data_IF_479877098577
#
_entry.id   IF_479877098577
#
_cell.length_a   1.000
_cell.length_b   1.000
_cell.length_c   1.000
_cell.angle_alpha   90.00
_cell.angle_beta   90.00
_cell.angle_gamma   90.00
#
_symmetry.space_group_name_H-M   'P 1'
#
loop_
_entity.id
_entity.type
_entity.pdbx_description
1 polymer ?
#
# COMPACT_ATOMS: atom_id res chain seq x y z
N UNK A 1 -54.75 80.60 6.63
CA UNK A 1 -55.99 80.21 5.89
C UNK A 1 -56.39 78.64 5.56
N UNK A 2 -57.40 78.08 6.60
CA UNK A 2 -57.95 76.91 5.91
C UNK A 2 -57.31 76.07 5.27
N UNK A 3 -57.96 74.49 5.17
CA UNK A 3 -58.72 74.22 6.10
C UNK A 3 -58.64 72.22 5.65
N UNK A 4 -58.49 71.48 6.37
CA UNK A 4 -59.52 70.31 6.17
C UNK A 4 -58.82 69.49 5.27
N UNK A 5 -58.77 67.95 4.95
CA UNK A 5 -59.96 66.69 5.30
C UNK A 5 -58.77 65.41 4.77
N UNK A 6 -58.79 63.83 5.24
CA UNK A 6 -59.00 62.93 5.50
C UNK A 6 -59.07 61.80 4.53
N UNK A 7 -58.79 60.47 5.03
CA UNK A 7 -58.62 59.62 4.34
C UNK A 7 -57.84 58.29 4.38
N UNK A 8 -57.68 57.21 5.93
CA UNK A 8 -58.95 56.08 5.63
C UNK A 8 -58.40 55.23 4.61
N UNK A 9 -57.97 53.72 5.22
CA UNK A 9 -58.31 53.21 6.00
C UNK A 9 -58.30 51.54 5.57
N UNK A 10 -57.47 50.85 6.12
CA UNK A 10 -57.63 49.44 6.53
C UNK A 10 -56.13 48.40 6.20
N UNK A 11 -56.04 47.75 7.98
CA UNK A 11 -56.40 46.26 8.32
C UNK A 11 -55.75 45.00 7.17
N UNK A 12 -55.05 44.12 8.16
CA UNK A 12 -55.50 43.55 9.32
C UNK A 12 -53.84 42.87 9.53
N UNK A 13 -53.69 42.69 11.10
CA UNK A 13 -54.63 41.99 11.95
C UNK A 13 -53.83 41.26 13.12
N UNK A 14 -54.29 41.36 14.67
CA UNK A 14 -54.44 40.05 15.79
C UNK A 14 -52.78 39.85 16.20
N UNK A 15 -52.76 40.29 17.04
CA UNK A 15 -52.82 40.05 18.95
C UNK A 15 -52.57 38.62 19.05
N UNK A 16 -51.08 37.87 20.15
CA UNK A 16 -51.48 38.48 21.82
C UNK A 16 -52.52 37.69 22.28
N UNK A 17 -52.41 37.00 23.56
CA UNK A 17 -51.42 36.98 24.55
C UNK A 17 -52.13 35.37 25.18
N UNK A 18 -51.26 35.12 26.15
CA UNK A 18 -51.64 33.99 26.92
C UNK A 18 -50.54 33.98 28.29
N UNK A 19 -51.04 34.50 29.32
CA UNK A 19 -50.25 34.68 30.63
C UNK A 19 -50.61 33.19 31.68
N UNK A 20 -49.87 33.17 32.39
CA UNK A 20 -50.08 32.22 33.56
C UNK A 20 -49.06 32.45 34.85
N UNK A 21 -49.20 32.92 35.90
CA UNK A 21 -48.46 33.45 37.21
C UNK A 21 -47.65 32.57 37.87
N UNK A 22 -46.47 32.13 38.73
CA UNK A 22 -46.75 31.66 39.96
C UNK A 22 -45.61 32.08 40.77
N UNK A 23 -45.89 33.16 41.93
CA UNK A 23 -44.49 33.65 42.81
C UNK A 23 -44.38 32.61 43.84
N UNK A 24 -43.18 32.25 44.20
CA UNK A 24 -42.51 31.89 45.56
C UNK A 24 -41.56 32.30 46.05
N UNK A 25 -41.09 33.03 47.02
CA UNK A 25 -40.29 34.00 47.52
C UNK A 25 -39.35 32.57 48.30
N UNK A 26 -38.06 32.98 48.79
CA UNK A 26 -37.55 32.87 49.28
C UNK A 26 -36.19 32.49 48.87
N UNK A 27 -34.87 33.25 49.41
CA UNK A 27 -33.49 32.94 49.91
C UNK A 27 -32.30 33.01 48.75
N UNK A 28 -31.52 33.97 49.27
CA UNK A 28 -30.87 34.71 47.87
C UNK A 28 -29.52 33.53 47.75
N UNK A 29 -29.14 33.52 45.91
CA UNK A 29 -27.25 33.32 46.25
C UNK A 29 -27.05 34.55 45.39
N UNK A 30 -25.58 34.61 45.66
CA UNK A 30 -24.90 35.99 44.92
C UNK A 30 -24.77 36.23 43.35
N UNK A 31 -24.60 37.40 42.89
CA UNK A 31 -24.11 36.97 41.46
C UNK A 31 -23.39 35.94 40.79
N UNK A 32 -24.28 35.27 39.90
CA UNK A 32 -23.51 34.39 39.30
C UNK A 32 -22.40 34.07 38.46
N UNK A 33 -21.30 33.88 38.21
CA UNK A 33 -20.37 33.76 37.49
C UNK A 33 -20.91 34.01 36.05
N UNK A 34 -20.37 34.21 35.48
CA UNK A 34 -20.82 34.35 34.47
C UNK A 34 -19.16 33.74 33.57
N UNK A 35 -20.10 32.49 32.58
CA UNK A 35 -18.78 31.17 32.65
C UNK A 35 -18.71 31.63 31.37
N UNK A 36 -17.21 32.05 31.66
CA UNK A 36 -15.92 32.65 30.57
C UNK A 36 -15.35 30.90 30.23
N UNK A 37 -15.75 30.29 29.47
CA UNK A 37 -14.85 31.15 27.79
C UNK A 37 -14.01 30.62 27.54
N UNK A 38 -13.49 29.11 26.93
CA UNK A 38 -12.90 28.33 26.37
C UNK A 38 -11.44 29.40 26.89
N UNK A 39 -10.98 28.28 27.63
CA UNK A 39 -8.79 28.48 27.75
C UNK A 39 -8.85 27.66 26.42
N UNK A 40 -8.18 28.14 25.23
CA UNK A 40 -7.60 27.82 24.35
C UNK A 40 -7.21 25.90 24.58
N UNK A 41 -7.41 25.00 24.47
CA UNK A 41 -7.09 24.04 24.78
C UNK A 41 -6.17 23.78 23.34
N UNK A 42 -4.92 23.97 23.72
CA UNK A 42 -4.05 23.29 22.33
C UNK A 42 -4.08 21.87 22.34
N UNK A 43 -4.75 22.02 20.99
CA UNK A 43 -5.17 20.80 20.50
C UNK A 43 -3.10 20.31 19.87
N UNK A 44 -2.50 20.91 20.29
CA UNK A 44 -1.36 20.26 19.70
C UNK A 44 -0.74 18.93 21.23
N UNK A 45 -1.25 17.63 20.83
CA UNK A 45 -0.52 17.04 21.35
C UNK A 45 0.59 16.33 20.55
N UNK A 46 2.04 16.77 20.93
CA UNK A 46 3.20 16.89 20.58
C UNK A 46 3.16 15.34 20.29
N UNK A 47 4.07 15.07 18.79
CA UNK A 47 3.88 13.85 18.27
C UNK A 47 4.49 12.61 19.01
N UNK A 48 5.36 12.77 20.26
CA UNK A 48 5.85 12.18 20.85
C UNK A 48 5.26 12.11 22.34
N UNK A 49 4.38 12.41 22.65
CA UNK A 49 3.06 12.46 23.65
C UNK A 49 1.96 11.61 23.03
N UNK A 50 1.44 11.55 21.97
CA UNK A 50 -0.02 10.91 20.98
C UNK A 50 0.28 9.49 21.33
N UNK A 51 -0.81 8.87 21.78
CA UNK A 51 -1.10 7.23 21.87
C UNK A 51 -1.71 6.78 20.77
N UNK A 52 -1.82 7.63 19.81
CA UNK A 52 -2.31 7.03 18.55
C UNK A 52 -0.95 5.98 17.86
N UNK A 53 -1.40 4.95 17.50
CA UNK A 53 -0.80 3.81 16.44
C UNK A 53 0.14 4.39 15.45
N UNK A 54 1.30 4.59 15.69
CA UNK A 54 1.84 4.26 14.17
C UNK A 54 2.85 3.11 13.73
N UNK A 55 2.50 2.93 12.61
CA UNK A 55 3.38 1.98 11.98
C UNK A 55 4.64 2.55 11.42
N UNK A 56 5.76 1.83 11.93
CA UNK A 56 7.23 2.18 11.45
C UNK A 56 8.09 1.12 11.72
N UNK A 57 9.24 1.13 10.75
CA UNK A 57 10.01 -0.05 10.70
C UNK A 57 11.26 0.37 11.56
N UNK A 58 11.67 -0.37 12.65
CA UNK A 58 12.81 -0.59 13.54
C UNK A 58 14.36 -0.52 12.68
N UNK A 59 15.02 -0.02 12.37
CA UNK A 59 16.12 -0.74 11.56
C UNK A 59 17.00 -1.44 12.54
N UNK A 60 17.90 -2.01 12.61
CA UNK A 60 18.86 -2.59 13.20
C UNK A 60 19.79 -2.56 12.63
N UNK A 61 20.87 -2.56 13.44
CA UNK A 61 22.36 -2.97 13.22
C UNK A 61 22.97 -4.33 12.81
N UNK A 62 23.57 -4.25 11.80
CA UNK A 62 24.13 -5.55 11.22
C UNK A 62 23.86 -5.57 9.32
N UNK A 63 24.60 -6.63 8.69
CA UNK A 63 24.44 -5.96 7.39
C UNK A 63 23.89 -7.04 6.51
N UNK A 64 22.46 -7.07 5.89
CA UNK A 64 21.69 -7.65 5.18
C UNK A 64 22.81 -8.58 4.37
N UNK A 65 22.24 -9.80 4.26
CA UNK A 65 22.76 -10.45 3.33
C UNK A 65 23.53 -9.93 1.50
N UNK A 66 22.20 -9.19 1.34
CA UNK A 66 22.53 -8.54 -0.23
C UNK A 66 23.80 -7.56 -0.07
N UNK A 67 23.61 -6.78 0.94
CA UNK A 67 25.03 -5.69 1.12
C UNK A 67 26.23 -6.97 1.29
N UNK A 68 26.55 -7.78 2.16
CA UNK A 68 27.20 -8.75 2.32
C UNK A 68 27.87 -9.05 1.02
N UNK A 69 27.04 -9.47 0.19
CA UNK A 69 26.96 -10.31 -1.17
C UNK A 69 27.75 -9.42 -2.17
N UNK A 70 26.83 -8.09 -2.06
CA UNK A 70 27.61 -6.62 -2.63
C UNK A 70 29.19 -6.83 -2.50
N UNK A 71 29.52 -6.17 -1.50
CA UNK A 71 30.65 -6.06 -0.66
C UNK A 71 31.50 -7.37 -1.14
N UNK A 72 31.42 -8.69 -0.89
CA UNK A 72 31.88 -9.59 -1.61
C UNK A 72 32.42 -9.40 -2.50
N UNK A 73 31.97 -9.24 -3.88
CA UNK A 73 31.46 -9.41 -5.36
C UNK A 73 31.96 -10.35 -5.59
N UNK A 74 30.96 -11.73 -4.69
CA UNK A 74 30.79 -12.78 -5.23
C UNK A 74 29.06 -13.32 -4.84
N UNK A 75 28.65 -14.02 -5.89
CA UNK A 75 27.48 -15.16 -4.96
C UNK A 75 27.86 -15.79 -3.92
N UNK A 76 27.11 -15.44 -2.68
CA UNK A 76 26.89 -16.39 -1.36
C UNK A 76 26.19 -17.52 -1.65
N UNK A 77 26.47 -18.53 -1.24
CA UNK A 77 26.12 -19.77 -0.93
C UNK A 77 24.57 -19.58 -0.50
N UNK A 78 23.71 -20.44 -0.26
CA UNK A 78 22.25 -20.68 0.20
C UNK A 78 22.55 -20.87 2.20
N UNK A 79 23.52 -21.24 2.18
CA UNK A 79 23.86 -21.79 3.73
C UNK A 79 24.60 -20.14 4.63
N UNK A 80 25.55 -19.38 3.71
CA UNK A 80 26.09 -18.04 4.07
C UNK A 80 24.73 -17.25 4.24
N UNK A 81 23.98 -17.02 3.31
CA UNK A 81 23.17 -16.19 3.80
C UNK A 81 22.03 -16.92 5.01
N UNK A 82 21.72 -17.78 4.92
CA UNK A 82 20.94 -18.41 6.16
C UNK A 82 21.58 -17.93 7.02
N UNK A 83 22.78 -18.45 7.42
CA UNK A 83 23.47 -17.96 8.81
C UNK A 83 23.70 -15.99 9.20
N UNK A 84 23.58 -15.49 7.71
CA UNK A 84 23.30 -14.40 8.19
C UNK A 84 22.00 -13.75 8.69
N UNK A 85 20.77 -14.24 8.07
CA UNK A 85 19.78 -14.18 8.11
C UNK A 85 19.60 -14.61 9.77
N UNK A 86 19.87 -15.25 10.24
CA UNK A 86 19.59 -16.04 11.53
C UNK A 86 20.29 -15.18 12.65
N UNK A 87 22.06 -14.75 12.28
CA UNK A 87 22.98 -13.83 13.13
C UNK A 87 21.20 -12.56 12.98
N UNK A 88 20.98 -11.87 12.13
CA UNK A 88 20.13 -11.01 12.39
C UNK A 88 19.11 -11.38 12.71
N UNK A 89 18.23 -12.52 13.09
CA UNK A 89 16.69 -12.60 13.73
C UNK A 89 16.92 -12.92 15.37
N UNK A 90 18.25 -13.31 15.50
CA UNK A 90 19.21 -13.18 16.74
C UNK A 90 19.06 -11.76 17.21
N UNK A 91 19.39 -10.95 16.86
CA UNK A 91 19.73 -9.84 17.08
C UNK A 91 18.28 -8.51 17.52
N UNK A 92 17.30 -8.93 16.52
CA UNK A 92 16.24 -8.18 16.60
C UNK A 92 15.11 -9.10 17.23
N UNK A 93 15.79 -10.04 18.10
CA UNK A 93 14.25 -10.84 18.96
C UNK A 93 14.38 -10.52 20.18
N UNK A 94 15.26 -9.34 20.72
CA UNK A 94 14.93 -8.51 21.66
C UNK A 94 13.98 -7.62 22.15
N UNK A 95 14.65 -7.13 20.73
CA UNK A 95 13.62 -5.75 20.07
C UNK A 95 12.42 -6.04 19.94
N UNK A 96 12.11 -7.17 19.34
CA UNK A 96 10.60 -7.73 19.06
C UNK A 96 9.90 -8.23 20.19
N UNK A 97 10.52 -8.43 21.18
CA UNK A 97 10.20 -8.66 22.60
C UNK A 97 9.96 -7.69 23.35
N UNK A 98 10.58 -6.83 23.42
CA UNK A 98 10.25 -5.09 24.31
C UNK A 98 9.09 -4.46 23.30
N UNK A 99 8.50 -4.59 21.66
CA UNK A 99 7.91 -3.98 21.36
C UNK A 99 5.98 -4.59 21.92
N UNK A 100 6.40 -5.88 22.39
CA UNK A 100 5.37 -6.97 22.43
C UNK A 100 4.99 -6.61 24.22
N UNK A 101 5.99 -6.27 24.61
CA UNK A 101 5.82 -5.87 26.30
C UNK A 101 5.28 -4.62 26.14
N UNK A 102 5.70 -3.32 25.93
CA UNK A 102 4.94 -2.34 25.52
C UNK A 102 3.55 -2.09 24.49
N UNK A 103 2.90 -3.55 24.45
CA UNK A 103 2.02 -3.19 24.35
C UNK A 103 1.46 -3.09 22.48
N UNK A 104 2.47 -3.09 21.73
CA UNK A 104 3.02 -3.30 19.95
C UNK A 104 2.97 -4.38 19.33
N UNK A 105 2.31 -4.14 18.28
CA UNK A 105 2.60 -5.72 17.39
C UNK A 105 3.75 -5.79 16.87
N UNK A 106 4.36 -6.57 16.09
CA UNK A 106 5.40 -7.17 15.58
C UNK A 106 4.43 -7.69 14.12
N UNK A 107 4.58 -6.83 12.99
CA UNK A 107 3.59 -7.35 11.78
C UNK A 107 4.86 -7.74 11.00
N UNK A 108 6.42 -7.74 10.38
CA UNK A 108 7.28 -8.37 9.62
C UNK A 108 8.70 -8.16 10.30
N UNK A 109 9.43 -8.63 9.70
CA UNK A 109 11.03 -8.70 10.13
C UNK A 109 11.67 -9.09 8.81
N UNK A 110 12.92 -8.05 8.46
CA UNK A 110 14.00 -7.99 7.09
C UNK A 110 15.29 -8.16 7.88
N UNK A 111 15.64 -9.31 6.79
CA UNK A 111 17.05 -9.66 6.85
C UNK A 111 17.79 -9.70 5.37
N UNK A 112 16.79 -9.25 4.26
CA UNK A 112 17.63 -10.01 3.21
C UNK A 112 18.41 -8.71 2.29
N UNK A 113 17.36 -7.44 2.61
CA UNK A 113 18.11 -6.34 1.57
C UNK A 113 17.72 -5.31 2.48
N UNK A 114 17.17 -5.47 3.28
CA UNK A 114 16.82 -4.56 4.86
C UNK A 114 17.51 -5.60 5.84
N UNK A 115 18.34 -4.42 7.05
CA UNK A 115 18.02 -5.41 8.39
C UNK A 115 17.08 -4.59 9.30
N UNK A 116 15.68 -4.97 9.66
CA UNK A 116 14.83 -4.13 10.34
C UNK A 116 13.07 -5.02 10.73
N UNK A 117 12.98 -4.58 11.45
CA UNK A 117 11.31 -4.87 11.97
C UNK A 117 10.41 -3.90 11.77
N UNK A 118 9.45 -4.35 11.40
CA UNK A 118 7.62 -3.45 10.69
C UNK A 118 7.26 -3.80 12.10
N UNK A 119 6.71 -2.88 12.98
CA UNK A 119 6.18 -2.79 13.93
C UNK A 119 5.03 -2.06 14.43
N UNK A 120 3.46 -1.79 14.88
CA UNK A 120 2.68 -1.17 15.08
C UNK A 120 2.99 -1.20 16.96
N UNK A 121 2.89 0.31 17.13
CA UNK A 121 2.78 0.80 18.84
C UNK A 121 2.93 2.10 18.44
N UNK A 122 1.85 2.55 19.74
CA UNK A 122 1.98 3.70 20.10
C UNK A 122 2.88 5.01 20.60
N UNK A 123 2.79 5.98 19.27
CA UNK A 123 4.08 6.95 19.48
C UNK A 123 4.73 7.27 20.40
N UNK A 124 4.14 7.53 21.87
CA UNK A 124 4.80 7.52 23.00
C UNK A 124 5.78 6.88 23.54
N UNK A 125 5.42 5.50 23.19
CA UNK A 125 6.63 4.63 23.00
C UNK A 125 7.83 4.39 22.23
N UNK A 126 7.59 4.70 21.53
CA UNK A 126 8.60 4.53 20.31
C UNK A 126 10.26 5.24 20.79
N UNK A 127 10.17 6.28 21.69
CA UNK A 127 11.74 6.84 22.55
C UNK A 127 12.22 5.59 23.07
N UNK A 128 11.26 4.84 23.81
CA UNK A 128 12.04 3.30 24.94
C UNK A 128 12.69 2.60 23.56
N UNK A 129 11.47 2.45 22.74
CA UNK A 129 12.03 1.10 21.46
C UNK A 129 13.78 2.10 20.80
N UNK A 130 13.66 3.20 20.58
CA UNK A 130 14.67 4.09 20.10
C UNK A 130 16.30 4.05 20.78
N UNK A 131 15.92 3.33 22.26
CA UNK A 131 16.80 3.35 23.02
C UNK A 131 17.42 1.98 23.29
N UNK A 132 17.15 1.01 22.74
CA UNK A 132 17.09 -0.18 22.71
C UNK A 132 18.26 -0.97 21.81
N UNK A 133 19.42 -1.62 22.78
CA UNK A 133 20.40 -1.64 21.91
C UNK A 133 20.32 -2.47 20.73
N UNK A 134 21.11 -2.20 19.77
CA UNK A 134 21.35 -2.33 18.08
C UNK A 134 20.36 -1.50 17.10
N UNK A 135 19.20 -0.70 17.97
CA UNK A 135 18.31 0.29 17.17
C UNK A 135 19.35 0.97 16.61
N UNK A 136 19.37 1.42 15.49
CA UNK A 136 20.17 2.27 14.68
C UNK A 136 19.16 3.50 14.10
N UNK A 137 17.70 3.03 13.59
CA UNK A 137 16.79 4.31 13.51
C UNK A 137 15.51 3.41 13.52
N UNK A 138 14.67 4.57 12.94
CA UNK A 138 13.38 4.40 13.15
C UNK A 138 12.71 5.32 12.73
N UNK A 139 11.85 4.73 11.33
CA UNK A 139 11.89 5.41 9.96
C UNK A 139 9.76 4.81 9.82
N UNK A 140 9.46 5.99 9.51
CA UNK A 140 7.81 5.94 9.20
C UNK A 140 7.50 5.68 7.86
N UNK A 141 6.88 4.32 8.07
CA UNK A 141 5.82 4.01 6.27
C UNK A 141 5.24 4.92 5.78
N UNK A 142 5.61 5.12 4.10
CA UNK A 142 5.34 6.10 3.44
C UNK A 142 3.98 4.50 2.93
N UNK A 143 2.68 5.10 2.86
CA UNK A 143 2.01 4.10 2.22
C UNK A 143 2.44 4.67 0.44
N UNK A 144 2.70 4.02 -0.81
CA UNK A 144 2.47 3.92 -1.78
C UNK A 144 1.09 3.33 -2.68
N UNK A 145 0.96 3.78 -3.67
CA UNK A 145 -0.47 3.33 -4.40
C UNK A 145 0.09 3.56 -5.89
N UNK A 146 0.01 2.46 -6.34
CA UNK A 146 -0.39 2.04 -8.12
C UNK A 146 -0.05 3.47 -8.69
N UNK A 147 0.42 4.34 -9.67
CA UNK A 147 0.14 5.25 -10.27
C UNK A 147 0.42 4.69 -11.76
N UNK A 148 -0.63 5.00 -12.41
CA UNK A 148 -0.57 5.11 -13.90
C UNK A 148 0.13 5.87 -14.88
N UNK A 149 0.99 6.02 -14.86
CA UNK A 149 1.53 6.88 -16.08
C UNK A 149 1.86 6.79 -17.30
N UNK A 150 0.77 7.23 -18.14
CA UNK A 150 0.93 7.14 -19.29
C UNK A 150 2.54 6.69 -20.32
N UNK A 151 3.39 6.20 -20.04
CA UNK A 151 4.66 6.19 -20.24
C UNK A 151 4.88 5.83 -21.45
N UNK A 152 4.35 5.17 -22.33
CA UNK A 152 4.91 4.79 -23.39
C UNK A 152 5.08 5.89 -24.25
N UNK A 153 4.47 6.87 -24.29
CA UNK A 153 5.18 7.93 -25.22
C UNK A 153 6.31 9.02 -24.50
N UNK A 154 6.50 8.93 -23.27
CA UNK A 154 7.66 9.89 -22.83
C UNK A 154 8.64 9.17 -22.83
N UNK A 155 9.08 8.01 -22.85
CA UNK A 155 10.29 7.02 -22.47
C UNK A 155 10.68 6.96 -23.96
N UNK A 156 10.41 7.51 -25.24
CA UNK A 156 11.21 7.20 -26.61
C UNK A 156 11.15 5.85 -27.18
N UNK A 157 10.29 4.95 -26.49
CA UNK A 157 10.54 3.53 -26.77
C UNK A 157 10.00 3.55 -28.16
N UNK A 158 8.99 4.59 -28.55
CA UNK A 158 8.61 3.89 -30.43
C UNK A 158 9.94 4.18 -31.20
N UNK A 159 10.19 5.54 -30.61
CA UNK A 159 12.04 5.63 -31.87
C UNK A 159 12.36 4.36 -31.73
N UNK A 160 12.68 3.76 -30.39
CA UNK A 160 14.08 2.85 -30.16
C UNK A 160 12.98 1.39 -31.43
N UNK A 161 11.62 1.36 -31.24
CA UNK A 161 11.62 0.61 -31.96
C UNK A 161 11.41 0.38 -34.01
N UNK A 162 11.28 1.42 -34.14
CA UNK A 162 11.37 2.29 -35.11
C UNK A 162 13.18 2.20 -35.69
N UNK A 163 14.02 2.48 -34.70
CA UNK A 163 15.48 3.36 -35.29
C UNK A 163 17.02 2.27 -34.98
N UNK A 164 16.60 1.21 -34.38
CA UNK A 164 17.47 0.46 -34.16
C UNK A 164 17.35 -1.23 -34.11
N UNK A 165 18.35 -1.17 -35.90
CA UNK A 165 17.38 -2.45 -35.65
C UNK A 165 18.64 -3.47 -34.80
N UNK A 166 18.11 -4.72 -34.77
CA UNK A 166 19.37 -6.06 -34.59
C UNK A 166 19.23 -5.83 -32.75
N UNK A 167 18.84 -4.85 -32.00
CA UNK A 167 18.60 -4.86 -30.57
C UNK A 167 17.08 -4.58 -29.45
N UNK A 168 16.93 -6.16 -29.33
CA UNK A 168 15.13 -6.45 -28.77
C UNK A 168 15.43 -6.79 -27.18
N UNK A 169 16.67 -7.11 -26.64
CA UNK A 169 16.92 -7.59 -25.09
C UNK A 169 17.58 -9.04 -25.12
N UNK A 170 17.84 -9.71 -25.90
CA UNK A 170 18.39 -10.65 -26.10
C UNK A 170 19.58 -11.12 -24.74
N UNK A 171 19.30 -11.83 -24.07
CA UNK A 171 20.09 -12.40 -23.27
C UNK A 171 19.53 -11.75 -21.56
N UNK A 172 18.71 -10.67 -22.20
CA UNK A 172 18.20 -9.49 -20.48
C UNK A 172 17.44 -10.01 -20.08
N UNK A 173 17.42 -10.14 -18.42
CA UNK A 173 16.43 -10.02 -17.82
C UNK A 173 15.80 -8.83 -17.11
N UNK A 174 14.40 -9.07 -16.96
CA UNK A 174 14.41 -7.56 -16.47
C UNK A 174 13.32 -7.69 -14.95
N UNK A 175 13.15 -7.12 -13.73
CA UNK A 175 12.22 -7.58 -12.50
C UNK A 175 12.02 -6.19 -12.64
N UNK A 176 10.63 -6.55 -12.49
CA UNK A 176 9.11 -5.56 -12.32
C UNK A 176 8.69 -6.06 -10.64
N UNK A 177 8.69 -5.49 -10.12
CA UNK A 177 7.76 -5.36 -8.68
C UNK A 177 6.83 -4.14 -9.20
N UNK A 178 5.74 -4.98 -8.45
CA UNK A 178 4.13 -4.25 -8.85
C UNK A 178 3.40 -5.36 -8.43
N UNK A 179 1.70 -5.61 -9.48
CA UNK A 179 0.98 -6.30 -8.81
C UNK A 179 0.52 -7.36 -9.40
N UNK A 180 1.74 -7.88 -10.14
CA UNK A 180 1.37 -9.00 -10.82
C UNK A 180 2.33 -9.31 -12.29
N UNK A 181 1.64 -10.72 -12.80
CA UNK A 181 2.05 -10.82 -14.15
C UNK A 181 1.21 -11.86 -14.40
N UNK A 182 0.06 -11.26 -15.53
CA UNK A 182 -0.69 -12.25 -16.04
C UNK A 182 -0.17 -13.08 -17.24
N UNK A 183 1.01 -14.38 -16.91
CA UNK A 183 1.85 -15.09 -17.17
C UNK A 183 0.68 -16.05 -18.27
N UNK A 184 -0.85 -16.22 -18.08
CA UNK A 184 -1.83 -16.64 -19.29
C UNK A 184 -1.54 -15.79 -20.28
N UNK A 185 -1.07 -14.45 -20.57
CA UNK A 185 -2.11 -14.09 -21.77
C UNK A 185 -0.68 -14.47 -22.86
N UNK A 186 -1.87 -14.03 -23.92
CA UNK A 186 -0.65 -14.34 -25.41
C UNK A 186 0.37 -13.53 -25.44
N UNK A 187 0.46 -12.83 -25.06
CA UNK A 187 2.08 -11.79 -25.31
C UNK A 187 3.37 -12.28 -24.72
N UNK A 188 2.54 -13.27 -23.17
CA UNK A 188 3.73 -13.86 -21.94
C UNK A 188 3.83 -15.36 -22.97
N UNK A 189 3.53 -15.25 -23.93
CA UNK A 189 3.15 -17.02 -24.89
C UNK A 189 2.45 -17.68 -24.04
N UNK A 190 1.51 -17.30 -23.03
CA UNK A 190 0.39 -18.24 -22.72
C UNK A 190 -0.68 -18.29 -23.04
N UNK A 191 -1.73 -19.23 -23.06
CA UNK A 191 -2.80 -19.62 -23.97
C UNK A 191 -3.88 -18.48 -24.07
N UNK A 192 -3.90 -17.16 -23.87
CA UNK A 192 -4.69 -16.11 -23.69
C UNK A 192 -6.15 -15.79 -23.79
N UNK A 193 -6.36 -16.77 -23.22
CA UNK A 193 -8.10 -17.28 -22.26
C UNK A 193 -8.45 -17.06 -21.25
N UNK A 194 -9.47 -16.56 -21.75
CA UNK A 194 -10.21 -16.29 -19.56
C UNK A 194 -10.34 -17.44 -19.05
N UNK A 195 -10.74 -18.87 -19.72
CA UNK A 195 -10.63 -20.33 -18.55
C UNK A 195 -8.97 -20.52 -18.33
N UNK A 196 -7.97 -19.93 -19.28
CA UNK A 196 -6.29 -20.41 -18.43
C UNK A 196 -6.65 -19.24 -17.38
N UNK A 197 -6.74 -18.39 -17.86
CA UNK A 197 -6.30 -17.05 -16.24
C UNK A 197 -7.39 -17.69 -15.46
N UNK A 198 -8.66 -18.22 -14.94
CA UNK A 198 -9.61 -18.23 -14.06
C UNK A 198 -8.68 -20.10 -13.64
N UNK A 199 -8.31 -20.77 -14.18
CA UNK A 199 -7.42 -21.95 -13.66
C UNK A 199 -6.47 -21.51 -12.87
N UNK A 200 -5.82 -20.38 -13.24
CA UNK A 200 -4.73 -20.45 -12.57
C UNK A 200 -4.67 -19.30 -11.10
N UNK A 201 -5.86 -18.57 -11.55
CA UNK A 201 -6.24 -18.07 -10.47
C UNK A 201 -7.27 -19.09 -9.21
N UNK A 202 -7.78 -19.81 -9.64
CA UNK A 202 -8.18 -20.60 -8.81
C UNK A 202 -7.29 -21.47 -7.88
N UNK A 203 -5.80 -21.36 -8.28
CA UNK A 203 -4.51 -21.91 -7.39
C UNK A 203 -3.83 -20.77 -7.50
N UNK A 204 -3.87 -19.59 -7.19
CA UNK A 204 -3.34 -18.14 -7.05
C UNK A 204 -1.88 -18.53 -6.05
N UNK A 205 -2.21 -19.43 -5.28
CA UNK A 205 -0.98 -19.30 -4.07
C UNK A 205 -0.38 -20.82 -4.61
N UNK A 206 -0.61 -21.45 -5.40
CA UNK A 206 0.40 -22.57 -5.35
C UNK A 206 1.11 -22.32 -6.73
N UNK A 207 2.44 -23.44 -6.81
CA UNK A 207 3.25 -22.99 -7.80
C UNK A 207 2.69 -23.50 -8.96
N UNK A 208 2.93 -21.98 -10.16
CA UNK A 208 2.08 -22.07 -11.33
C UNK A 208 2.89 -22.94 -12.40
N UNK A 209 2.02 -22.86 -13.56
CA UNK A 209 2.67 -24.11 -14.49
C UNK A 209 4.42 -23.92 -15.43
N UNK A 210 5.16 -24.61 -14.53
CA UNK A 210 6.24 -24.35 -14.96
C UNK A 210 6.55 -24.20 -16.82
N UNK A 211 5.71 -24.80 -17.92
CA UNK A 211 5.93 -24.29 -18.94
C UNK A 211 5.28 -22.93 -19.43
N UNK A 212 5.20 -21.64 -18.35
CA UNK A 212 4.45 -20.90 -18.53
C UNK A 212 5.13 -19.76 -17.39
N UNK A 213 5.66 -20.34 -16.69
CA UNK A 213 6.72 -19.49 -15.50
C UNK A 213 7.15 -20.58 -15.14
N UNK A 214 8.69 -19.92 -15.36
CA UNK A 214 10.24 -20.56 -14.56
C UNK A 214 11.42 -20.32 -15.81
N UNK A 215 12.04 -21.33 -15.54
CA UNK A 215 13.37 -21.09 -16.13
C UNK A 215 13.63 -21.64 -17.46
N UNK A 216 12.86 -22.79 -17.89
CA UNK A 216 12.26 -23.73 -19.33
C UNK A 216 10.86 -22.41 -19.65
N UNK A 217 10.40 -21.50 -18.88
CA UNK A 217 8.99 -21.33 -19.49
C UNK A 217 9.46 -20.16 -20.65
N UNK A 218 8.67 -20.01 -21.76
CA UNK A 218 9.84 -18.99 -22.58
C UNK A 218 10.04 -17.50 -22.29
N UNK A 219 9.14 -16.86 -21.89
CA UNK A 219 9.38 -15.59 -21.41
C UNK A 219 9.22 -15.78 -19.69
N UNK A 220 7.86 -15.53 -19.08
CA UNK A 220 7.95 -15.23 -17.64
C UNK A 220 9.42 -16.43 -16.96
N UNK A 221 10.87 -15.74 -16.53
CA UNK A 221 11.34 -16.74 -16.27
C UNK A 221 11.40 -16.97 -14.32
N UNK A 222 10.37 -16.79 -14.07
CA UNK A 222 10.31 -17.06 -12.27
C UNK A 222 9.12 -15.42 -11.86
N UNK A 223 9.04 -15.29 -10.87
CA UNK A 223 8.03 -15.33 -9.89
C UNK A 223 7.62 -16.01 -8.90
N UNK A 224 7.43 -14.54 -7.80
CA UNK A 224 6.60 -14.77 -6.52
C UNK A 224 5.88 -13.89 -6.24
N UNK A 225 4.75 -14.18 -5.69
CA UNK A 225 4.08 -12.50 -4.64
C UNK A 225 4.70 -12.74 -3.69
N UNK A 226 4.89 -11.46 -3.41
CA UNK A 226 5.46 -11.48 -1.59
C UNK A 226 4.83 -10.62 -0.48
N UNK A 227 3.05 -10.64 -1.16
CA UNK A 227 2.43 -10.00 -0.30
C UNK A 227 1.17 -10.66 -0.60
N UNK A 228 0.73 -11.44 -1.34
CA UNK A 228 -0.25 -11.71 -1.17
C UNK A 228 -1.61 -11.33 -1.70
N UNK A 229 -2.36 -11.81 -2.73
CA UNK A 229 -3.61 -11.70 -3.45
C UNK A 229 -4.94 -10.35 -2.28
N UNK A 230 -4.49 -10.97 -0.77
CA UNK A 230 -5.44 -9.75 -0.03
C UNK A 230 -4.33 -8.78 0.69
N UNK A 231 -3.36 -8.87 0.17
CA UNK A 231 -2.42 -7.44 0.77
C UNK A 231 -2.87 -6.02 0.40
N UNK A 232 -3.45 -5.64 1.75
CA UNK A 232 -3.65 -3.59 1.07
C UNK A 232 -3.08 -2.91 2.64
N UNK A 233 -2.10 -2.48 1.84
CA UNK A 233 -1.10 -1.31 2.73
C UNK A 233 -2.02 0.07 3.72
N UNK A 234 -3.53 0.01 3.14
CA UNK A 234 -3.93 0.61 4.01
C UNK A 234 -5.30 0.33 4.14
N UNK A 235 -5.36 -1.16 4.34
CA UNK A 235 -6.14 -2.20 4.71
C UNK A 235 -6.46 -2.38 6.40
N UNK A 236 -7.21 -2.92 6.51
CA UNK A 236 -7.14 -3.62 8.35
C UNK A 236 -5.96 -4.38 8.68
N UNK A 237 -5.73 -4.48 9.79
CA UNK A 237 -4.29 -5.21 10.31
C UNK A 237 -3.93 -6.44 9.74
N UNK A 238 -4.85 -7.26 9.40
CA UNK A 238 -4.84 -8.47 8.79
C UNK A 238 -4.10 -8.53 7.53
N UNK A 239 -4.83 -7.52 6.68
CA UNK A 239 -4.52 -7.08 5.00
C UNK A 239 -3.17 -6.36 4.76
N UNK A 240 -2.28 -5.67 6.12
CA UNK A 240 -1.26 -5.29 6.34
C UNK A 240 0.01 -6.62 6.55
N UNK A 241 -0.47 -7.92 6.65
CA UNK A 241 0.48 -8.34 6.84
C UNK A 241 1.13 -9.38 5.39
N UNK A 242 2.43 -9.21 4.83
CA UNK A 242 2.36 -10.22 3.88
C UNK A 242 2.35 -11.83 4.19
N UNK A 243 1.47 -12.04 2.89
CA UNK A 243 1.69 -14.25 2.61
C UNK A 243 2.28 -14.19 1.19
N UNK A 244 3.31 -13.99 1.53
CA UNK A 244 4.08 -14.78 0.18
C UNK A 244 3.63 -16.07 -0.22
N UNK A 245 3.90 -16.27 -1.60
CA UNK A 245 3.40 -17.32 -1.96
C UNK A 245 4.02 -17.42 -3.61
N UNK A 246 4.86 -18.59 -4.04
CA UNK A 246 5.09 -18.54 -5.24
C UNK A 246 4.62 -18.36 -6.62
N UNK A 247 3.49 -18.14 -6.36
CA UNK A 247 2.37 -17.70 -7.71
C UNK A 247 2.95 -16.28 -7.94
N UNK A 248 3.10 -15.86 -9.41
CA UNK A 248 3.33 -14.48 -9.49
C UNK A 248 2.30 -13.84 -10.38
N UNK A 249 1.07 -14.33 -9.95
CA UNK A 249 -0.55 -14.01 -11.25
C UNK A 249 -0.89 -12.41 -10.63
N UNK A 250 -1.00 -11.84 -11.77
CA UNK A 250 -1.86 -10.65 -11.28
C UNK A 250 -3.03 -10.16 -10.54
N UNK A 251 -3.40 -10.18 -9.65
CA UNK A 251 -4.36 -10.39 -8.75
C UNK A 251 -5.30 -8.68 -9.11
N UNK A 252 -4.43 -7.30 -9.85
CA UNK A 252 -5.30 -6.01 -9.76
C UNK A 252 -5.08 -5.64 -11.22
N UNK A 253 -4.20 -6.20 -11.98
CA UNK A 253 -4.36 -5.71 -13.78
C UNK A 253 -2.94 -4.34 -13.84
N UNK A 254 -2.63 -4.07 -12.84
CA UNK A 254 -1.64 -3.02 -13.22
C UNK A 254 -0.25 -3.29 -13.55
N UNK A 255 0.20 -4.62 -13.16
CA UNK A 255 1.40 -5.03 -13.17
C UNK A 255 1.59 -5.26 -14.33
N UNK A 256 0.56 -6.28 -14.97
CA UNK A 256 0.15 -6.72 -16.71
C UNK A 256 -0.05 -5.87 -17.35
N UNK A 257 -0.57 -4.73 -17.17
CA UNK A 257 -1.36 -3.76 -17.85
C UNK A 257 -1.97 -3.93 -19.23
N UNK A 258 -2.84 -5.15 -19.00
CA UNK A 258 -4.06 -5.00 -19.64
C UNK A 258 -5.15 -4.78 -18.89
N UNK A 259 -5.80 -4.38 -19.88
CA UNK A 259 -7.43 -3.55 -18.95
C UNK A 259 -8.62 -4.78 -18.79
N UNK A 260 -9.15 -5.55 -17.56
CA UNK A 260 -10.17 -6.40 -17.91
C UNK A 260 -10.37 -6.20 -16.44
N UNK A 261 -11.79 -5.14 -16.37
CA UNK A 261 -12.76 -5.27 -15.30
C UNK A 261 -12.29 -4.81 -14.13
N UNK A 262 -12.98 -3.85 -12.83
CA UNK A 262 -12.43 -3.61 -12.10
C UNK A 262 -13.28 -4.67 -10.51
N UNK A 263 -12.51 -5.35 -9.58
CA UNK A 263 -13.24 -5.74 -9.05
C UNK A 263 -12.41 -4.49 -7.59
N UNK A 264 -12.92 -3.96 -7.03
CA UNK A 264 -12.71 -2.63 -6.15
C UNK A 264 -11.87 -3.23 -5.34
N UNK A 265 -10.79 -3.44 -5.48
CA UNK A 265 -9.87 -3.66 -3.77
C UNK A 265 -8.44 -3.47 -4.36
N UNK A 266 -7.77 -2.68 -3.40
CA UNK A 266 -6.70 -2.30 -3.60
C UNK A 266 -5.72 -3.42 -2.94
N UNK A 267 -5.44 -4.40 -4.05
CA UNK A 267 -4.43 -5.69 -3.97
C UNK A 267 -3.50 -5.21 -4.87
N UNK A 268 -2.13 -5.28 -3.96
CA UNK A 268 -1.35 -5.82 -4.58
C UNK A 268 -0.28 -6.97 -4.69
N UNK A 269 0.01 -7.48 -5.82
CA UNK A 269 0.71 -9.02 -5.91
C UNK A 269 1.81 -8.73 -6.65
N UNK A 270 3.06 -8.71 -5.46
CA UNK A 270 4.28 -8.06 -5.97
C UNK A 270 5.19 -9.77 -6.81
N UNK A 271 5.45 -9.34 -7.88
CA UNK A 271 6.07 -9.98 -8.42
C UNK A 271 7.28 -9.79 -9.08
N UNK A 272 8.42 -10.68 -9.57
CA UNK A 272 9.65 -10.62 -10.15
C UNK A 272 10.27 -11.24 -11.58
N UNK A 273 11.59 -11.52 -12.07
CA UNK A 273 11.43 -11.01 -13.28
C UNK A 273 10.72 -11.98 -14.42
N UNK A 274 10.36 -11.21 -15.54
CA UNK A 274 9.85 -11.85 -16.92
C UNK A 274 11.10 -11.60 -17.89
N UNK A 275 11.42 -12.71 -18.79
CA UNK A 275 12.17 -12.72 -20.40
C UNK A 275 11.57 -12.34 -21.32
N UNK A 276 11.98 -11.77 -22.43
CA UNK A 276 11.22 -11.85 -23.33
C UNK A 276 12.27 -12.52 -24.64
N UNK A 277 11.63 -13.74 -25.15
CA UNK A 277 12.33 -14.87 -25.88
C UNK A 277 11.35 -14.80 -27.17
N UNK A 278 11.08 -13.64 -27.97
CA UNK A 278 10.77 -14.32 -29.41
C UNK A 278 10.96 -12.86 -30.36
N UNK A 279 11.12 -13.13 -31.91
CA UNK A 279 10.84 -11.73 -31.97
C UNK A 279 9.51 -12.02 -32.77
N UNK A 280 9.06 -10.56 -32.68
CA UNK A 280 7.55 -9.99 -32.81
C UNK A 280 7.11 -10.30 -34.66
N UNK A 281 6.98 -11.12 -35.23
CA UNK A 281 6.24 -11.52 -36.51
C UNK A 281 4.66 -10.70 -36.19
N UNK A 282 4.38 -9.71 -37.01
CA UNK A 282 3.04 -8.87 -36.93
C UNK A 282 2.17 -10.03 -37.78
N UNK A 283 1.75 -10.94 -37.01
CA UNK A 283 0.32 -11.95 -37.25
C UNK A 283 -0.84 -10.80 -38.42
N UNK A 284 -0.55 -10.23 -39.09
CA UNK A 284 -1.57 -9.89 -39.79
C UNK A 284 -2.74 -10.38 -40.24
N UNK A 285 -3.44 -11.53 -39.25
CA UNK A 285 -5.20 -11.94 -39.64
C UNK A 285 -6.27 -11.11 -39.70
N UNK A 286 -7.45 -10.96 -40.09
CA UNK A 286 -8.15 -9.97 -40.31
C UNK A 286 -9.42 -9.41 -39.67
N UNK A 287 -8.96 -8.31 -39.66
CA UNK A 287 -9.66 -7.22 -39.03
C UNK A 287 -11.06 -7.58 -39.37
N UNK A 288 -12.12 -7.95 -38.50
CA UNK A 288 -13.85 -8.14 -38.78
C UNK A 288 -14.20 -7.83 -37.36
N UNK A 289 -14.90 -6.28 -37.16
CA UNK A 289 -16.38 -6.61 -36.24
C UNK A 289 -16.52 -6.29 -35.34
N UNK A 290 -16.55 -5.26 -34.49
CA UNK A 290 -17.70 -4.18 -33.62
C UNK A 290 -18.14 -5.48 -32.32
N UNK A 291 -18.16 -5.10 -31.22
CA UNK A 291 -18.80 -5.67 -29.95
C UNK A 291 -19.33 -4.65 -29.19
N UNK A 292 -21.09 -4.55 -29.26
CA UNK A 292 -21.37 -3.90 -28.44
C UNK A 292 -21.31 -4.89 -27.18
#
# INVERSE_FOLDING_TARGET
MHTRSAGAAALLGAALLLLVFAAGAGAGNGPEAIGDGNIIQSYYTPLGMSTAPATVVVQVAGKPWAEVQGDAGRKLSKSEKDQIKDSLRATQAPIAAKVRELGGTVENSFQSAYNGIRIEIARDKLPAIAALPNVVGIHALQVFTPDNTNGVPLVGAPAVWDGVNGLHGEGIKVGIIDTGIDYTHANFDGPGTIAAWNAARATSTLAPDPTLVGPAAPRVKGGTDLVGDNYAAGGTPDQRIPHPDPNPLDCNGHGSHVPRRPTSTRSACLAAPARRTSSWTRSTGPSTTAWT
#
